data_IF_360656732307
#
_entry.id   IF_360656732307
#
_cell.length_a   1.000
_cell.length_b   1.000
_cell.length_c   1.000
_cell.angle_alpha   90.00
_cell.angle_beta   90.00
_cell.angle_gamma   90.00
#
_symmetry.space_group_name_H-M   'P 1'
#
loop_
_entity.id
_entity.type
_entity.pdbx_description
1 polymer ?
#
# COMPACT_ATOMS: atom_id res chain seq x y z
N UNK A 1 24.78 20.48 26.73
CA UNK A 1 24.22 19.35 26.61
C UNK A 1 23.24 19.74 25.22
N UNK A 2 23.86 18.91 24.26
CA UNK A 2 22.78 18.82 23.10
C UNK A 2 22.30 17.62 23.00
N UNK A 3 21.06 17.66 23.02
CA UNK A 3 20.42 16.15 23.26
C UNK A 3 20.36 15.68 21.61
N UNK A 4 20.73 14.58 20.79
CA UNK A 4 21.01 14.17 19.78
C UNK A 4 19.40 14.06 19.54
N UNK A 5 18.83 14.25 18.50
CA UNK A 5 17.53 13.80 17.91
C UNK A 5 17.49 12.33 17.83
N UNK A 6 16.13 11.86 18.49
CA UNK A 6 16.51 10.50 17.91
C UNK A 6 15.66 10.28 16.49
N UNK A 7 16.59 9.40 16.11
CA UNK A 7 16.34 8.83 15.13
C UNK A 7 15.27 7.91 14.98
N UNK A 8 14.42 8.14 13.70
CA UNK A 8 13.02 7.47 13.37
C UNK A 8 13.44 6.34 13.14
N UNK A 9 12.93 5.05 13.52
CA UNK A 9 12.81 4.25 13.14
C UNK A 9 12.52 3.27 11.74
N UNK A 10 13.40 2.76 10.70
CA UNK A 10 12.98 2.64 9.49
C UNK A 10 11.85 1.82 9.28
N UNK A 11 10.72 2.33 8.19
CA UNK A 11 9.64 1.72 7.98
C UNK A 11 9.86 0.47 7.19
N UNK A 12 9.88 -0.48 7.84
CA UNK A 12 9.28 -2.14 7.35
C UNK A 12 8.58 -2.31 6.61
N UNK A 13 8.01 -2.90 5.29
CA UNK A 13 7.37 -3.48 4.46
C UNK A 13 7.32 -4.77 4.26
N UNK A 14 5.72 -5.46 5.11
CA UNK A 14 5.65 -6.81 4.74
C UNK A 14 4.14 -7.09 3.49
N UNK A 15 4.36 -8.46 2.74
CA UNK A 15 3.86 -9.08 2.30
C UNK A 15 2.31 -8.85 3.14
N UNK A 16 1.23 -8.23 2.48
CA UNK A 16 -0.38 -8.17 3.59
C UNK A 16 -0.47 -6.67 4.24
N UNK A 17 0.69 -5.87 4.10
CA UNK A 17 0.66 -4.39 4.21
C UNK A 17 -0.43 -3.81 3.12
N UNK A 18 -1.56 -2.94 3.75
CA UNK A 18 -1.70 -2.20 3.13
C UNK A 18 -1.21 -1.02 2.48
N UNK A 19 -0.72 -0.44 1.89
CA UNK A 19 0.54 0.96 1.33
C UNK A 19 -0.56 1.70 0.22
N UNK A 20 0.05 3.74 0.71
CA UNK A 20 -0.44 3.77 -0.30
C UNK A 20 0.65 4.36 -1.67
N UNK A 21 0.36 4.16 -2.43
CA UNK A 21 1.78 4.46 -3.85
C UNK A 21 1.87 6.00 -4.06
N UNK A 22 2.45 6.54 -3.92
CA UNK A 22 2.68 7.88 -4.44
C UNK A 22 3.01 7.87 -5.78
N UNK A 23 2.06 8.90 -6.43
CA UNK A 23 1.70 9.28 -7.77
C UNK A 23 2.92 9.70 -8.44
N UNK A 24 3.49 9.16 -9.75
CA UNK A 24 4.50 10.32 -10.32
C UNK A 24 4.68 11.51 -10.60
N UNK A 25 4.81 12.23 -10.75
CA UNK A 25 5.67 13.60 -10.78
C UNK A 25 4.33 14.29 -11.67
N UNK A 26 3.19 15.07 -11.19
CA UNK A 26 2.42 15.18 -11.88
C UNK A 26 2.51 16.43 -12.99
N UNK A 27 1.92 16.78 -13.74
CA UNK A 27 1.82 17.30 -14.81
C UNK A 27 0.25 18.75 -14.19
N UNK A 28 -0.52 18.71 -13.20
CA UNK A 28 -1.07 19.55 -13.33
C UNK A 28 -0.98 19.28 -11.30
N UNK A 29 -1.24 20.29 -10.94
CA UNK A 29 -1.72 20.76 -9.53
C UNK A 29 -2.73 20.53 -8.82
N UNK A 30 -3.93 20.04 -9.92
CA UNK A 30 -5.34 19.57 -9.04
C UNK A 30 -5.52 17.95 -8.88
N UNK A 31 -4.46 17.59 -9.86
CA UNK A 31 -4.33 16.01 -9.93
C UNK A 31 -4.34 15.36 -8.56
N UNK A 32 -4.74 14.09 -7.82
CA UNK A 32 -4.33 13.43 -6.49
C UNK A 32 -2.69 13.33 -6.21
N UNK A 33 -2.59 13.27 -5.37
CA UNK A 33 -0.72 12.74 -4.59
C UNK A 33 -0.58 11.39 -4.84
N UNK A 34 -2.14 10.61 -3.89
CA UNK A 34 -1.46 9.99 -3.52
C UNK A 34 -2.91 8.76 -3.96
N UNK A 35 -1.94 7.37 -4.68
CA UNK A 35 -3.52 6.47 -5.64
C UNK A 35 -4.35 5.88 -4.27
N UNK A 36 -4.85 5.01 -4.44
CA UNK A 36 -5.93 4.71 -3.64
C UNK A 36 -5.17 3.46 -3.15
N UNK A 37 -5.36 2.72 -1.49
CA UNK A 37 -4.63 2.09 -0.94
C UNK A 37 -4.84 0.81 -2.04
N UNK A 38 -3.17 0.30 -2.16
CA UNK A 38 -2.66 -1.14 -2.89
C UNK A 38 -2.90 -1.72 -1.06
N UNK A 39 -2.81 -3.34 -2.02
CA UNK A 39 -2.52 -4.46 -1.06
C UNK A 39 -0.52 -5.15 -1.69
N UNK A 40 0.42 -5.23 -0.89
CA UNK A 40 1.61 -5.93 -1.08
C UNK A 40 1.63 -7.62 -1.13
N UNK A 41 1.42 -7.36 -1.87
CA UNK A 41 1.02 -9.30 -2.39
C UNK A 41 3.16 -9.81 -2.52
N UNK A 42 3.90 -9.27 -2.19
CA UNK A 42 5.37 -10.20 -1.90
C UNK A 42 6.61 -8.86 -2.17
N UNK A 43 7.17 -9.41 -1.00
CA UNK A 43 8.92 -8.90 -0.90
C UNK A 43 9.56 -8.98 -2.81
N UNK A 44 10.31 -7.84 -3.20
CA UNK A 44 10.83 -7.79 -4.60
C UNK A 44 12.05 -8.32 -4.12
N UNK A 45 13.35 -7.79 -5.06
CA UNK A 45 14.50 -7.70 -4.86
C UNK A 45 14.86 -6.41 -4.23
N UNK A 46 15.28 -6.46 -2.90
CA UNK A 46 16.02 -5.61 -1.96
C UNK A 46 15.03 -4.86 -1.71
N UNK A 47 14.85 -3.06 -2.01
CA UNK A 47 14.05 -2.06 -1.26
C UNK A 47 12.23 -2.11 -2.50
N UNK A 48 12.62 -3.04 -3.22
CA UNK A 48 11.03 -3.07 -3.61
C UNK A 48 10.38 -4.26 -3.44
N UNK A 49 9.02 -3.77 -3.63
CA UNK A 49 7.41 -4.61 -3.51
C UNK A 49 6.39 -4.57 -4.40
N UNK A 50 6.19 -5.86 -4.47
CA UNK A 50 4.80 -6.30 -5.15
C UNK A 50 4.03 -5.41 -5.15
N UNK A 51 3.26 -4.63 -5.71
CA UNK A 51 1.97 -3.99 -5.09
C UNK A 51 0.63 -4.53 -6.33
N UNK A 52 -0.72 -5.26 -5.68
CA UNK A 52 -1.52 -5.45 -6.67
C UNK A 52 -2.48 -4.20 -7.26
N UNK A 53 -3.06 -3.89 -8.40
CA UNK A 53 -3.54 -2.86 -8.78
C UNK A 53 -4.71 -2.83 -9.18
N UNK A 54 -5.99 -3.07 -8.22
CA UNK A 54 -7.03 -3.25 -8.52
C UNK A 54 -7.78 -2.68 -9.71
N UNK A 55 -7.59 -1.81 -10.18
CA UNK A 55 -7.81 -1.06 -11.53
C UNK A 55 -8.19 -1.61 -12.28
N UNK A 56 -6.09 -2.34 -12.83
CA UNK A 56 -6.10 -3.05 -14.00
C UNK A 56 -5.83 -4.75 -13.57
N UNK A 57 -6.49 -5.21 -12.71
CA UNK A 57 -6.17 -6.96 -11.74
C UNK A 57 -4.40 -7.00 -12.53
N UNK A 58 -3.63 -6.17 -11.72
CA UNK A 58 -1.82 -6.41 -12.37
C UNK A 58 -1.48 -6.41 -11.17
N UNK A 59 0.21 -6.80 -11.11
CA UNK A 59 1.14 -6.34 -9.74
C UNK A 59 1.93 -5.93 -10.77
N UNK A 60 2.37 -4.50 -10.12
CA UNK A 60 3.36 -3.66 -10.17
C UNK A 60 5.00 -3.82 -9.02
N UNK A 61 5.82 -3.43 -9.50
CA UNK A 61 6.96 -3.79 -8.61
C UNK A 61 7.22 -1.86 -8.36
N UNK A 62 7.22 -1.40 -7.28
CA UNK A 62 7.56 -0.05 -6.52
C UNK A 62 8.69 -0.48 -5.57
N UNK A 63 8.99 0.73 -5.42
CA UNK A 63 10.85 1.22 -4.65
C UNK A 63 9.97 1.41 -3.27
N UNK A 64 10.01 1.39 -2.61
CA UNK A 64 9.84 1.40 -0.73
C UNK A 64 9.84 2.84 -0.60
N UNK A 65 10.67 4.21 -1.33
CA UNK A 65 10.83 5.36 -0.69
C UNK A 65 9.09 6.12 -1.36
N UNK A 66 8.50 5.12 -2.47
CA UNK A 66 7.17 5.34 -3.06
C UNK A 66 6.44 4.88 -2.12
N UNK A 67 6.49 3.65 -1.25
CA UNK A 67 5.11 3.29 -0.11
C UNK A 67 5.14 4.20 0.69
N UNK A 68 3.91 4.54 1.24
CA UNK A 68 3.16 4.99 2.77
C UNK A 68 3.07 4.13 3.23
N UNK A 69 2.75 3.70 4.47
CA UNK A 69 1.84 2.65 5.41
C UNK A 69 0.62 3.75 5.36
N UNK A 70 -0.73 3.07 5.89
CA UNK A 70 -1.82 3.57 5.92
C UNK A 70 -1.69 3.45 7.46
N UNK A 71 -1.93 4.50 8.08
CA UNK A 71 -2.55 4.31 9.98
C UNK A 71 -3.72 3.97 9.83
N UNK A 72 -3.81 2.53 10.20
CA UNK A 72 -4.71 1.78 11.00
C UNK A 72 -6.17 1.42 10.16
N UNK A 73 -6.56 0.72 9.91
CA UNK A 73 -7.61 0.21 9.64
C UNK A 73 -9.11 0.72 9.12
N UNK A 74 -9.34 0.72 8.03
CA UNK A 74 -9.71 1.13 7.04
C UNK A 74 -10.95 0.27 6.85
N UNK A 75 -12.41 -0.03 7.53
CA UNK A 75 -13.26 -1.14 7.59
C UNK A 75 -13.37 -1.34 6.06
N UNK A 76 -13.42 -0.39 5.38
CA UNK A 76 -13.54 -0.72 3.66
C UNK A 76 -12.88 -1.73 3.21
N UNK A 77 -11.79 -2.59 3.79
CA UNK A 77 -11.49 -3.98 3.13
C UNK A 77 -11.86 -5.09 3.43
N UNK A 78 -12.82 -4.51 5.12
CA UNK A 78 -12.98 -6.02 5.43
C UNK A 78 -14.39 -6.75 5.04
N UNK A 79 -14.40 -6.06 4.09
CA UNK A 79 -16.27 -6.60 3.73
C UNK A 79 -15.99 -7.12 2.69
N UNK A 80 -15.57 -8.19 1.98
CA UNK A 80 -15.58 -8.84 0.78
C UNK A 80 -15.14 -10.09 1.02
N UNK A 81 -15.32 -11.17 1.79
CA UNK A 81 -15.00 -12.40 2.44
C UNK A 81 -15.87 -12.92 3.26
N UNK A 82 -17.30 -12.90 2.97
CA UNK A 82 -18.28 -13.65 3.27
C UNK A 82 -19.66 -13.44 2.15
N UNK A 83 -19.68 -13.80 1.04
CA UNK A 83 -20.94 -13.81 0.32
C UNK A 83 -20.64 -15.00 -1.04
N UNK A 84 -20.67 -16.44 -0.81
CA UNK A 84 -21.45 -17.45 -2.02
C UNK A 84 -21.14 -18.68 -1.09
N UNK A 85 -22.45 -19.06 -0.48
CA UNK A 85 -22.51 -20.29 -0.06
C UNK A 85 -24.17 -20.47 -0.13
N UNK A 86 -24.86 -20.04 -0.64
CA UNK A 86 -26.59 -20.25 -0.68
C UNK A 86 -26.82 -20.87 -1.96
N UNK A 87 -26.85 -22.17 -2.00
CA UNK A 87 -27.88 -22.54 -3.06
C UNK A 87 -28.34 -23.85 -2.32
N UNK A 88 -29.71 -24.03 -2.05
CA UNK A 88 -30.81 -25.17 -1.61
C UNK A 88 -30.36 -26.30 -2.17
N UNK A 89 -30.85 -28.16 -1.06
CA UNK A 89 -31.56 -28.22 -1.60
C UNK A 89 -31.73 -29.25 -0.28
#
# INVERSE_FOLDING_TARGET
MQQQHHRAAPITFIAGDTVIVEAPPRESKLSPKFMDPRLIVSEGNGHKFAVFVPALNTVEMVHCDRLKKTKASDPAFDNSLSTALDEDV
#
